data_IF_793631564533
#
_entry.id   IF_793631564533
#
_cell.length_a   1.000
_cell.length_b   1.000
_cell.length_c   1.000
_cell.angle_alpha   90.00
_cell.angle_beta   90.00
_cell.angle_gamma   90.00
#
_symmetry.space_group_name_H-M   'P 1'
#
loop_
_entity.id
_entity.type
_entity.pdbx_description
1 polymer ?
#
# COMPACT_ATOMS: atom_id res chain seq x y z
N UNK A 1 9.83 -5.26 5.27
CA UNK A 1 10.09 -3.90 5.02
C UNK A 1 8.73 -3.46 5.02
N UNK A 2 8.01 -2.35 4.54
CA UNK A 2 6.30 -2.04 4.16
C UNK A 2 6.76 -1.32 2.88
N UNK A 3 5.86 -2.22 1.90
CA UNK A 3 5.55 -1.29 0.67
C UNK A 3 3.94 -1.25 0.78
N UNK A 4 3.66 -0.01 0.28
CA UNK A 4 2.49 0.14 0.67
C UNK A 4 1.92 0.37 -1.26
N UNK A 5 1.12 -0.29 -1.06
CA UNK A 5 0.13 -0.73 -2.72
C UNK A 5 -0.73 0.96 -2.49
N UNK A 6 -0.72 1.60 -3.83
CA UNK A 6 -1.71 2.62 -4.00
C UNK A 6 -1.67 2.41 -5.47
N UNK A 7 -3.17 2.60 -5.34
CA UNK A 7 -4.25 2.80 -6.44
C UNK A 7 -4.75 4.41 -6.65
N UNK A 8 -4.47 4.92 -8.22
CA UNK A 8 -4.79 6.56 -8.11
C UNK A 8 -6.47 5.91 -8.80
N UNK A 9 -7.59 6.61 -8.38
CA UNK A 9 -9.00 6.77 -9.30
C UNK A 9 -8.19 7.78 -10.59
N UNK A 10 -8.47 6.83 -11.72
CA UNK A 10 -8.22 7.73 -13.02
C UNK A 10 -9.32 8.32 -12.76
N UNK A 11 -8.93 9.85 -13.39
CA UNK A 11 -9.91 10.34 -13.92
C UNK A 11 -10.37 9.73 -15.22
N UNK A 12 -11.25 9.80 -15.61
CA UNK A 12 -11.57 8.90 -17.10
C UNK A 12 -11.39 10.15 -18.14
N UNK A 13 -10.14 10.66 -18.40
CA UNK A 13 -10.09 11.49 -19.35
C UNK A 13 -9.88 10.22 -20.72
N UNK A 14 -10.52 10.20 -21.54
CA UNK A 14 -10.45 9.71 -22.73
C UNK A 14 -9.09 10.03 -23.21
N UNK A 15 -7.96 10.09 -23.27
CA UNK A 15 -6.74 10.70 -24.40
C UNK A 15 -7.45 10.36 -25.83
N UNK A 16 -8.05 11.43 -26.01
CA UNK A 16 -8.36 11.37 -27.63
C UNK A 16 -7.59 12.63 -27.73
N UNK A 17 -6.15 12.26 -28.55
CA UNK A 17 -5.35 13.19 -29.16
C UNK A 17 -6.23 14.36 -29.47
N UNK A 18 -6.14 15.68 -29.91
CA UNK A 18 -5.95 16.54 -30.95
C UNK A 18 -6.59 17.83 -30.19
N UNK A 19 -5.80 18.60 -29.64
CA UNK A 19 -5.47 20.28 -29.80
C UNK A 19 -6.31 20.71 -28.36
N UNK A 20 -5.60 21.49 -27.45
CA UNK A 20 -6.24 22.72 -26.72
C UNK A 20 -7.87 22.69 -26.73
N UNK A 21 -8.29 22.62 -25.85
CA UNK A 21 -9.14 23.24 -24.63
C UNK A 21 -9.18 22.32 -23.29
N UNK A 22 -9.03 23.41 -21.84
CA UNK A 22 -8.93 23.34 -20.65
C UNK A 22 -10.31 22.78 -20.60
N UNK A 23 -10.58 22.42 -20.20
CA UNK A 23 -11.94 21.81 -19.81
C UNK A 23 -12.00 21.87 -18.07
N UNK A 24 -12.68 22.31 -17.27
CA UNK A 24 -13.03 22.79 -15.90
C UNK A 24 -13.10 21.69 -14.88
N UNK A 25 -12.13 21.69 -14.30
CA UNK A 25 -11.95 20.47 -13.10
C UNK A 25 -13.42 20.03 -12.66
N UNK A 26 -13.78 19.22 -13.17
CA UNK A 26 -15.40 18.30 -11.95
C UNK A 26 -15.09 18.21 -11.01
N UNK A 27 -14.97 18.59 -9.95
CA UNK A 27 -15.24 18.03 -8.65
C UNK A 27 -15.66 16.81 -8.19
N UNK A 28 -15.40 15.86 -8.70
CA UNK A 28 -15.69 14.50 -8.63
C UNK A 28 -14.72 13.93 -7.46
N UNK A 29 -15.41 13.26 -5.92
CA UNK A 29 -14.32 12.77 -5.54
C UNK A 29 -13.01 12.01 -6.06
N UNK A 30 -12.52 12.17 -5.73
CA UNK A 30 -11.23 11.26 -6.60
C UNK A 30 -10.52 10.44 -4.70
N UNK A 31 -10.45 9.07 -5.10
CA UNK A 31 -10.11 8.49 -3.79
C UNK A 31 -8.61 7.63 -4.12
N UNK A 32 -7.51 8.33 -3.60
CA UNK A 32 -6.39 7.28 -3.50
C UNK A 32 -6.55 6.37 -2.40
N UNK A 33 -6.14 5.50 -2.70
CA UNK A 33 -6.20 4.27 -1.82
C UNK A 33 -5.10 3.90 -1.49
N UNK A 34 -4.54 3.10 0.10
CA UNK A 34 -3.12 3.32 0.26
C UNK A 34 -3.55 1.57 1.26
N UNK A 35 -2.57 0.57 0.41
CA UNK A 35 -2.79 -0.91 1.38
C UNK A 35 -1.44 -0.96 2.33
N UNK A 36 -1.41 -1.52 3.62
CA UNK A 36 -0.28 -1.34 4.41
C UNK A 36 -0.44 -2.87 5.17
N UNK A 37 0.48 -3.58 5.72
CA UNK A 37 0.58 -4.69 6.20
C UNK A 37 1.03 -4.50 7.63
N UNK A 38 0.14 -4.71 8.74
CA UNK A 38 0.06 -4.18 10.21
C UNK A 38 1.69 -4.88 10.82
N UNK A 39 2.22 -4.91 11.70
CA UNK A 39 2.90 -5.31 12.45
C UNK A 39 2.24 -7.31 13.07
N UNK A 40 0.84 -6.93 12.91
CA UNK A 40 0.42 -7.60 13.76
C UNK A 40 -0.04 -9.27 12.24
N UNK A 41 0.96 -8.68 10.94
CA UNK A 41 0.00 -9.60 9.82
C UNK A 41 -1.09 -9.26 9.05
N UNK A 42 -1.84 -8.36 9.49
CA UNK A 42 -2.82 -7.90 8.74
C UNK A 42 -2.56 -7.08 8.00
N UNK A 43 -3.63 -6.79 6.51
CA UNK A 43 -3.97 -6.26 5.87
C UNK A 43 -4.59 -4.51 6.49
N UNK A 44 -4.29 -3.88 6.09
CA UNK A 44 -4.68 -2.27 6.16
C UNK A 44 -5.23 -1.53 5.14
N UNK A 45 -6.32 -0.65 5.26
CA UNK A 45 -6.66 0.20 3.75
C UNK A 45 -6.81 1.89 4.73
N UNK A 46 -6.17 2.41 3.96
CA UNK A 46 -6.37 3.66 4.14
C UNK A 46 -6.54 4.59 3.14
N UNK A 47 -7.39 5.50 2.63
CA UNK A 47 -7.96 6.37 1.47
C UNK A 47 -8.29 7.75 1.48
N UNK A 48 -7.89 8.32 0.70
CA UNK A 48 -7.97 10.27 0.74
C UNK A 48 -9.35 9.98 0.01
N UNK A 49 -10.07 11.27 -0.13
CA UNK A 49 -11.40 11.87 -0.32
C UNK A 49 -10.61 13.17 -0.58
N UNK A 50 -10.87 13.63 -1.75
CA UNK A 50 -10.54 15.61 -2.19
C UNK A 50 -11.83 16.11 -1.33
N UNK A 51 -12.96 15.72 -0.53
CA UNK A 51 -13.17 16.34 0.21
C UNK A 51 -13.59 16.40 1.13
N UNK A 52 -13.15 15.37 1.81
CA UNK A 52 -13.08 15.17 2.66
C UNK A 52 -11.53 14.81 3.77
N UNK A 53 -10.76 14.83 2.64
CA UNK A 53 -9.32 14.00 3.43
C UNK A 53 -9.05 12.60 3.65
N UNK A 54 -7.97 12.37 4.46
CA UNK A 54 -7.85 10.98 5.06
C UNK A 54 -8.76 10.61 5.70
N UNK A 55 -9.58 8.84 5.38
CA UNK A 55 -10.17 8.35 5.61
C UNK A 55 -9.55 6.25 6.61
N UNK A 56 -10.28 6.12 7.25
CA UNK A 56 -11.26 6.26 8.06
C UNK A 56 -11.04 8.21 8.66
N UNK A 57 -10.01 8.16 9.36
CA UNK A 57 -9.55 9.92 9.80
C UNK A 57 -7.97 9.57 8.93
N UNK A 58 -7.28 11.13 9.85
CA UNK A 58 -5.84 11.09 9.59
C UNK A 58 -4.99 9.86 10.16
N UNK A 59 -5.73 9.45 11.11
CA UNK A 59 -5.03 8.32 11.93
C UNK A 59 -5.15 6.94 12.19
N UNK A 60 -6.57 7.08 11.40
CA UNK A 60 -6.97 5.51 11.91
C UNK A 60 -7.02 5.33 10.20
N UNK A 61 -6.45 3.65 10.30
CA UNK A 61 -6.39 2.91 9.40
C UNK A 61 -7.47 1.37 9.16
N UNK A 62 -8.53 1.14 8.51
CA UNK A 62 -9.35 0.23 8.38
C UNK A 62 -8.63 -1.06 8.22
N UNK A 63 -9.22 -2.19 9.35
CA UNK A 63 -8.20 -3.31 9.07
C UNK A 63 -9.31 -4.58 8.23
N UNK A 64 -8.47 -5.39 7.21
CA UNK A 64 -8.95 -6.08 6.12
C UNK A 64 -8.79 -7.32 6.44
N UNK A 65 -8.18 -7.38 7.67
CA UNK A 65 -7.64 -9.12 8.24
C UNK A 65 -6.85 -9.57 7.56
N UNK A 66 -6.34 -11.02 7.34
CA UNK A 66 -5.37 -11.48 6.99
C UNK A 66 -4.42 -11.83 8.03
N UNK A 67 -3.56 -12.72 7.56
CA UNK A 67 -2.35 -12.91 8.08
C UNK A 67 -1.29 -13.40 7.04
N UNK A 68 -0.77 -12.62 6.42
CA UNK A 68 0.17 -12.04 5.55
C UNK A 68 1.77 -12.28 5.62
N UNK A 69 2.84 -12.53 4.69
CA UNK A 69 4.15 -12.54 5.29
C UNK A 69 4.70 -11.58 4.16
N UNK A 70 4.25 -11.15 3.71
CA UNK A 70 4.95 -10.24 2.57
C UNK A 70 3.67 -8.45 2.16
N UNK A 71 3.93 -8.01 1.07
CA UNK A 71 3.00 -6.68 0.68
C UNK A 71 1.91 -7.36 0.42
N UNK A 72 0.88 -6.62 0.56
CA UNK A 72 -0.42 -6.48 -0.39
C UNK A 72 -0.16 -5.56 -1.57
N UNK A 73 -0.16 -6.09 -2.54
CA UNK A 73 -0.57 -5.81 -3.85
C UNK A 73 -2.03 -5.01 -5.14
N UNK A 74 -2.15 -3.84 -5.58
CA UNK A 74 -3.41 -3.79 -5.49
C UNK A 74 -3.64 -3.21 -7.12
N UNK A 75 -4.71 -3.58 -8.10
CA UNK A 75 -5.04 -3.28 -9.19
C UNK A 75 -5.76 -2.27 -9.25
N UNK A 76 -6.52 -1.21 -9.91
CA UNK A 76 -8.33 -1.15 -10.49
C UNK A 76 -8.22 -1.37 -12.08
N UNK A 77 -9.29 -1.57 -12.56
CA UNK A 77 -9.84 -1.79 -13.69
C UNK A 77 -10.99 -1.01 -14.04
N UNK A 78 -11.68 -0.60 -13.41
CA UNK A 78 -12.61 0.26 -13.61
C UNK A 78 -12.53 1.45 -12.28
N UNK A 79 -13.33 2.37 -12.69
CA UNK A 79 -13.69 3.45 -12.02
C UNK A 79 -14.37 3.19 -10.50
N UNK A 80 -14.82 1.69 -10.29
CA UNK A 80 -16.04 1.30 -9.09
C UNK A 80 -15.32 0.18 -8.49
N UNK A 81 -14.06 -0.17 -9.22
CA UNK A 81 -13.71 -1.62 -8.48
C UNK A 81 -11.82 -1.53 -8.33
N UNK A 82 -11.07 -2.21 -7.68
CA UNK A 82 -10.35 -2.20 -6.77
C UNK A 82 -10.15 -3.68 -6.46
N UNK A 83 -9.19 -4.32 -7.01
CA UNK A 83 -8.93 -5.93 -6.39
C UNK A 83 -7.36 -5.67 -5.69
N UNK A 84 -7.30 -6.55 -4.70
CA UNK A 84 -6.14 -6.43 -3.85
C UNK A 84 -5.79 -7.75 -3.64
N UNK A 85 -4.50 -8.31 -3.73
CA UNK A 85 -3.61 -9.22 -3.49
C UNK A 85 -2.75 -9.43 -2.48
N UNK A 86 -2.84 -10.54 -1.82
CA UNK A 86 -1.74 -10.77 -0.89
C UNK A 86 -1.16 -11.89 -0.80
N UNK A 87 -0.05 -12.22 -0.10
CA UNK A 87 0.81 -14.15 -0.14
C UNK A 87 0.19 -14.13 1.98
N UNK A 88 -0.41 -15.15 1.82
CA UNK A 88 -1.42 -15.83 3.08
C UNK A 88 0.67 -16.34 3.67
N UNK A 89 0.35 -16.40 4.86
CA UNK A 89 1.41 -17.40 5.88
C UNK A 89 1.59 -18.65 5.42
N UNK A 90 0.35 -19.19 4.69
CA UNK A 90 0.89 -20.77 4.14
C UNK A 90 1.54 -20.62 2.48
N UNK A 91 2.00 -19.27 1.82
CA UNK A 91 2.31 -19.43 1.30
C UNK A 91 1.49 -18.78 -0.29
N UNK A 92 0.22 -19.22 -0.21
CA UNK A 92 -0.35 -18.83 -1.16
C UNK A 92 -1.16 -17.89 -1.55
N UNK A 93 -1.56 -17.48 -2.93
CA UNK A 93 -1.80 -15.98 -3.00
C UNK A 93 -3.83 -16.03 -2.61
N UNK A 94 -3.90 -14.98 -1.98
CA UNK A 94 -5.36 -14.52 -1.62
C UNK A 94 -5.64 -13.28 -2.65
N UNK A 95 -6.99 -12.51 -2.66
CA UNK A 95 -7.57 -11.88 -3.54
C UNK A 95 -8.88 -11.54 -2.86
N UNK A 96 -9.00 -9.92 -2.36
CA UNK A 96 -10.04 -9.36 -1.68
C UNK A 96 -10.07 -8.24 -2.92
N UNK A 97 -11.57 -7.46 -2.97
CA UNK A 97 -12.05 -6.81 -4.03
C UNK A 97 -13.10 -6.32 -3.60
N UNK A 98 -13.54 -4.75 -4.25
CA UNK A 98 -14.80 -4.02 -4.01
C UNK A 98 -14.57 -2.77 -4.67
N UNK A 99 -15.66 -1.57 -4.14
CA UNK A 99 -15.51 -0.27 -4.75
C UNK A 99 -14.16 0.42 -3.79
N UNK A 100 -14.07 0.89 -4.56
CA UNK A 100 -12.40 2.18 -4.16
C UNK A 100 -13.06 2.93 -3.76
N UNK A 101 -14.68 3.52 -2.96
CA UNK A 101 -14.47 4.10 -1.79
C UNK A 101 -15.21 3.61 -0.28
N UNK A 102 -15.57 4.22 0.32
CA UNK A 102 -16.30 3.71 1.93
C UNK A 102 -16.83 2.61 2.23
N UNK A 103 -17.04 2.11 1.12
CA UNK A 103 -17.64 0.92 0.72
C UNK A 103 -17.21 -0.57 1.04
N UNK A 104 -17.71 -1.81 2.09
CA UNK A 104 -16.98 -2.52 2.57
C UNK A 104 -16.15 -3.69 1.17
N UNK A 105 -15.63 -4.49 1.63
CA UNK A 105 -14.74 -5.26 0.88
C UNK A 105 -15.52 -6.66 0.64
N UNK A 106 -15.42 -7.56 -0.26
CA UNK A 106 -16.09 -8.75 -0.41
C UNK A 106 -15.78 -9.68 0.34
N UNK A 107 -14.32 -9.65 0.99
CA UNK A 107 -13.96 -10.31 1.61
C UNK A 107 -12.89 -11.43 1.05
N UNK A 108 -11.58 -12.20 1.64
CA UNK A 108 -10.18 -12.35 0.94
C UNK A 108 -10.85 -14.24 0.28
N UNK A 109 -10.48 -13.88 -1.00
CA UNK A 109 -10.91 -15.99 -1.48
C UNK A 109 -9.13 -16.25 -1.68
N UNK A 110 -9.33 -17.56 -1.52
CA UNK A 110 -8.36 -18.03 -2.15
C UNK A 110 -8.23 -17.98 -3.53
N UNK A 111 -6.61 -18.41 -4.07
CA UNK A 111 -6.59 -18.03 -5.54
C UNK A 111 -5.27 -18.93 -5.92
N UNK A 112 -4.92 -20.22 -4.57
CA UNK A 112 -4.01 -20.99 -4.75
C UNK A 112 -2.72 -20.90 -5.13
N UNK A 113 -1.61 -21.53 -5.52
CA UNK A 113 0.03 -21.33 -5.49
C UNK A 113 0.63 -21.35 -4.44
N UNK A 114 1.95 -21.37 -4.20
CA UNK A 114 3.36 -21.38 -3.11
C UNK A 114 3.86 -20.72 -3.88
N UNK A 115 3.64 -19.25 -3.75
CA UNK A 115 4.42 -18.12 -4.61
C UNK A 115 5.70 -18.15 -2.85
N UNK A 116 6.83 -17.39 -3.71
CA UNK A 116 7.78 -16.56 -2.99
C UNK A 116 7.40 -14.85 -2.99
N UNK A 117 7.71 -14.10 -1.91
CA UNK A 117 7.56 -12.59 -2.10
C UNK A 117 6.29 -12.31 -1.90
N UNK A 118 5.85 -10.69 -3.31
CA UNK A 118 4.93 -9.90 -3.74
C UNK A 118 4.57 -10.66 -4.97
N UNK A 119 3.26 -10.79 -5.37
CA UNK A 119 3.29 -10.63 -6.80
C UNK A 119 3.57 -9.30 -7.37
N UNK A 120 3.08 -9.60 -8.73
CA UNK A 120 2.84 -8.09 -9.05
C UNK A 120 1.75 -8.62 -10.40
N UNK A 121 1.18 -7.15 -10.22
CA UNK A 121 -0.77 -6.93 -10.75
C UNK A 121 -0.75 -5.95 -11.34
N UNK A 122 -1.59 -6.01 -12.67
CA UNK A 122 -1.59 -5.20 -14.08
C UNK A 122 -3.16 -5.60 -14.28
N UNK A 123 -3.11 -4.37 -14.94
CA UNK A 123 -4.77 -4.57 -16.04
C UNK A 123 -4.79 -3.44 -16.82
N UNK A 124 -4.74 -4.17 -17.93
CA UNK A 124 -4.68 -3.28 -19.17
C UNK A 124 -6.44 -2.69 -19.52
N UNK A 125 -7.35 -3.03 -19.21
CA UNK A 125 -8.38 -2.94 -19.15
C UNK A 125 -9.75 -4.10 -18.62
N UNK A 126 -10.95 -3.37 -18.64
CA UNK A 126 -12.05 -3.85 -18.08
C UNK A 126 -12.67 -5.22 -17.88
N UNK A 127 -12.36 -5.67 -16.67
CA UNK A 127 -12.65 -7.16 -16.28
C UNK A 127 -11.45 -7.83 -17.01
N UNK A 128 -10.10 -7.14 -17.13
CA UNK A 128 -8.99 -7.75 -17.22
C UNK A 128 -7.91 -7.47 -15.79
N UNK A 129 -7.43 -8.76 -15.47
CA UNK A 129 -6.51 -8.56 -14.07
C UNK A 129 -4.82 -9.26 -14.69
N UNK A 130 -4.06 -9.74 -14.66
CA UNK A 130 -2.67 -10.41 -15.02
C UNK A 130 -2.06 -10.08 -13.41
N UNK A 131 -1.77 -11.38 -13.33
CA UNK A 131 -1.37 -11.46 -12.45
C UNK A 131 0.22 -12.41 -12.50
N UNK A 132 1.47 -11.81 -12.38
CA UNK A 132 2.77 -12.72 -12.30
C UNK A 132 3.39 -12.77 -10.66
N UNK A 133 3.70 -14.05 -10.77
CA UNK A 133 4.34 -14.63 -9.19
C UNK A 133 5.97 -15.17 -9.26
N UNK A 134 6.42 -15.22 -8.30
CA UNK A 134 7.30 -16.60 -8.59
C UNK A 134 7.22 -17.33 -8.06
N UNK A 135 7.26 -18.60 -7.87
CA UNK A 135 7.07 -19.94 -7.14
C UNK A 135 8.40 -19.91 -6.31
N UNK A 136 8.20 -21.26 -5.53
CA UNK A 136 9.65 -21.87 -4.37
C UNK A 136 10.87 -22.59 -5.38
N UNK A 137 10.21 -22.67 -6.45
CA UNK A 137 11.42 -23.29 -7.61
C UNK A 137 12.32 -22.09 -8.07
N UNK A 138 12.08 -21.03 -8.14
CA UNK A 138 12.20 -19.52 -9.03
C UNK A 138 11.50 -19.14 -9.93
N UNK A 139 10.66 -20.23 -10.19
CA UNK A 139 10.26 -20.22 -11.44
C UNK A 139 9.30 -18.64 -11.59
N UNK A 140 8.79 -17.97 -12.57
CA UNK A 140 7.62 -17.66 -13.14
C UNK A 140 6.62 -18.10 -13.06
N UNK A 141 5.25 -17.96 -12.73
CA UNK A 141 3.88 -18.14 -12.70
C UNK A 141 2.66 -16.81 -13.08
N UNK A 142 1.83 -17.07 -13.85
CA UNK A 142 0.68 -16.11 -14.55
C UNK A 142 -0.63 -17.03 -13.85
N UNK A 143 -1.48 -16.07 -13.45
CA UNK A 143 -2.73 -16.35 -13.09
C UNK A 143 -3.52 -14.62 -13.64
N UNK A 144 -4.68 -14.85 -14.20
CA UNK A 144 -5.37 -13.83 -14.97
C UNK A 144 -7.09 -13.84 -14.45
N UNK A 145 -7.46 -13.11 -14.34
CA UNK A 145 -9.01 -12.68 -14.35
C UNK A 145 -9.73 -12.42 -15.88
N UNK A 146 -10.75 -12.98 -16.57
CA UNK A 146 -10.85 -12.82 -17.75
C UNK A 146 -12.16 -12.23 -17.96
N UNK A 147 -13.28 -11.62 -16.89
CA UNK A 147 -14.48 -11.32 -16.67
C UNK A 147 -15.33 -12.00 -16.21
N UNK A 148 -15.28 -13.67 -16.23
CA UNK A 148 -15.87 -14.93 -16.06
C UNK A 148 -15.33 -15.69 -15.01
N UNK A 149 -13.90 -15.63 -15.29
CA UNK A 149 -13.67 -15.95 -13.53
C UNK A 149 -11.98 -16.10 -13.63
N UNK A 150 -11.20 -16.86 -12.59
CA UNK A 150 -9.98 -16.89 -12.80
C UNK A 150 -9.26 -18.11 -13.20
N UNK A 151 -8.73 -17.60 -13.94
CA UNK A 151 -7.35 -18.78 -14.94
C UNK A 151 -6.23 -19.11 -14.86
N UNK A 152 -5.82 -20.09 -14.67
CA UNK A 152 -5.89 -21.43 -15.81
C UNK A 152 -7.34 -21.95 -14.77
N UNK A 153 -7.71 -21.95 -13.23
CA UNK A 153 -8.39 -22.17 -12.70
C UNK A 153 -8.50 -20.89 -11.44
N UNK A 154 -9.50 -21.06 -10.37
CA UNK A 154 -9.48 -20.51 -9.05
C UNK A 154 -7.75 -21.00 -8.46
N UNK A 155 -7.77 -21.89 -8.77
CA UNK A 155 -6.27 -22.55 -7.40
C UNK A 155 -4.91 -22.58 -8.73
N UNK A 156 -5.45 -23.10 -9.72
CA UNK A 156 -3.84 -23.38 -10.36
C UNK A 156 -3.12 -22.29 -10.81
N UNK A 157 -1.97 -22.34 -11.15
CA UNK A 157 -1.23 -21.38 -12.12
C UNK A 157 -0.36 -21.96 -13.47
N UNK A 158 -0.39 -20.90 -14.53
CA UNK A 158 0.24 -20.90 -15.57
C UNK A 158 1.78 -21.06 -15.54
N UNK A 159 2.68 -21.90 -15.58
CA UNK A 159 4.36 -21.80 -15.42
C UNK A 159 4.35 -20.86 -16.67
N UNK A 160 4.79 -19.88 -16.65
CA UNK A 160 6.29 -19.25 -17.54
C UNK A 160 7.62 -19.55 -17.78
N UNK A 161 8.24 -20.21 -17.07
CA UNK A 161 9.45 -20.58 -16.86
C UNK A 161 10.33 -19.43 -16.39
N UNK A 162 11.07 -19.16 -16.87
CA UNK A 162 12.28 -18.23 -15.84
C UNK A 162 13.08 -19.14 -14.92
N UNK A 163 14.06 -18.11 -14.03
CA UNK A 163 14.96 -18.57 -12.71
C UNK A 163 15.44 -16.90 -12.11
N UNK A 164 14.43 -16.65 -10.94
CA UNK A 164 14.67 -15.34 -10.67
C UNK A 164 14.89 -15.67 -9.03
N UNK A 165 15.66 -14.50 -8.11
CA UNK A 165 15.72 -14.63 -6.80
C UNK A 165 14.61 -13.56 -6.37
N UNK A 166 14.48 -12.61 -7.33
CA UNK A 166 13.01 -10.92 -6.66
C UNK A 166 12.00 -11.59 -7.24
N UNK A 167 11.01 -10.51 -7.03
CA UNK A 167 9.98 -10.41 -7.67
C UNK A 167 9.89 -10.17 -8.95
N UNK A 168 9.01 -10.38 -10.17
CA UNK A 168 8.75 -9.82 -11.06
C UNK A 168 8.58 -8.23 -11.30
N UNK A 169 8.76 -7.92 -12.50
CA UNK A 169 8.04 -6.67 -12.68
C UNK A 169 7.25 -6.75 -13.97
N UNK A 170 6.27 -6.15 -14.35
CA UNK A 170 5.04 -6.03 -15.42
C UNK A 170 4.43 -4.41 -15.67
N UNK A 171 4.42 -4.40 -17.15
CA UNK A 171 3.62 -3.29 -17.28
C UNK A 171 2.75 -3.68 -18.41
N UNK A 172 2.13 -2.71 -18.60
CA UNK A 172 0.74 -2.82 -20.37
C UNK A 172 0.70 -1.29 -20.55
N UNK A 173 0.81 -1.28 -21.96
CA UNK A 173 0.81 0.05 -22.13
C UNK A 173 -0.07 0.10 -23.74
N UNK A 174 -0.95 -0.76 -24.10
CA UNK A 174 -2.10 -0.91 -24.73
C UNK A 174 -2.45 -2.38 -23.98
N UNK A 175 -4.13 -2.31 -24.85
CA UNK A 175 -5.22 -3.43 -24.61
C UNK A 175 -4.36 -4.37 -25.41
N UNK A 176 -4.00 -6.10 -24.21
CA UNK A 176 -3.82 -7.30 -24.85
C UNK A 176 -2.12 -7.03 -24.77
N UNK A 177 -1.26 -6.38 -24.46
CA UNK A 177 -0.16 -6.45 -24.40
C UNK A 177 0.61 -5.89 -22.78
N UNK A 178 0.85 -7.27 -22.86
CA UNK A 178 1.86 -7.36 -21.41
C UNK A 178 3.16 -7.54 -21.29
N UNK A 179 4.06 -7.05 -20.47
CA UNK A 179 5.88 -7.01 -20.96
C UNK A 179 5.87 -7.41 -19.20
N UNK A 180 7.00 -8.54 -19.33
CA UNK A 180 7.23 -9.16 -18.23
C UNK A 180 8.65 -8.83 -17.67
N UNK A 181 9.12 -8.61 -16.81
CA UNK A 181 10.95 -8.52 -16.71
C UNK A 181 11.21 -9.07 -15.46
N UNK A 182 11.88 -9.98 -15.15
CA UNK A 182 12.79 -10.28 -13.80
C UNK A 182 14.40 -9.86 -13.90
N UNK A 183 14.56 -10.12 -12.74
CA UNK A 183 16.52 -10.10 -12.41
C UNK A 183 16.86 -11.65 -12.60
N UNK A 184 17.54 -12.16 -13.25
CA UNK A 184 18.00 -13.49 -13.56
C UNK A 184 19.30 -13.47 -12.21
N UNK A 185 18.94 -15.18 -11.86
CA UNK A 185 20.15 -15.35 -10.69
C UNK A 185 21.75 -14.95 -11.18
N UNK A 186 21.84 -14.76 -12.78
CA UNK A 186 23.03 -14.23 -13.29
C UNK A 186 23.20 -12.76 -13.29
N UNK A 187 22.40 -12.03 -12.46
CA UNK A 187 22.62 -10.87 -12.65
C UNK A 187 22.15 -10.01 -13.96
N UNK A 188 21.55 -10.72 -14.86
CA UNK A 188 21.11 -9.91 -16.09
C UNK A 188 19.37 -9.90 -15.69
N UNK A 189 18.85 -8.95 -16.57
CA UNK A 189 17.25 -8.66 -16.52
C UNK A 189 17.01 -9.53 -17.96
N UNK A 190 15.72 -10.02 -17.67
CA UNK A 190 15.10 -10.87 -19.08
C UNK A 190 14.04 -10.27 -19.08
N UNK A 191 13.70 -10.15 -19.73
CA UNK A 191 12.25 -9.85 -20.90
C UNK A 191 11.19 -11.28 -21.16
N UNK A 192 9.96 -10.97 -20.97
CA UNK A 192 8.80 -11.74 -21.80
C UNK A 192 7.76 -11.11 -21.87
N UNK A 193 6.71 -10.86 -23.78
CA UNK A 193 5.66 -10.23 -23.58
C UNK A 193 4.74 -11.01 -24.35
N UNK A 194 3.74 -10.98 -23.87
CA UNK A 194 2.35 -11.66 -24.73
C UNK A 194 0.87 -10.79 -24.59
N UNK A 195 -0.12 -11.24 -24.72
CA UNK A 195 -1.60 -10.48 -24.87
C UNK A 195 -1.69 -11.65 -23.59
N UNK A 196 -1.35 -12.70 -22.50
CA UNK A 196 -1.80 -13.15 -21.01
C UNK A 196 -2.56 -14.40 -21.92
N UNK A 197 -2.81 -14.87 -23.43
CA UNK A 197 -3.20 -16.31 -23.51
C UNK A 197 -1.86 -17.22 -23.63
N UNK A 198 -2.03 -18.04 -22.80
CA UNK A 198 -0.49 -19.14 -22.71
C UNK A 198 -0.21 -19.66 -23.46
N UNK A 199 -0.52 -19.44 -24.99
CA UNK A 199 -0.13 -19.99 -26.52
C UNK A 199 0.91 -18.56 -27.00
N UNK A 200 0.40 -17.53 -26.51
CA UNK A 200 1.16 -15.90 -26.77
C UNK A 200 1.82 -15.40 -25.80
N UNK A 201 3.09 -16.08 -25.31
CA UNK A 201 4.20 -15.73 -24.69
C UNK A 201 4.81 -15.95 -25.65
N UNK A 202 6.11 -14.13 -25.70
CA UNK A 202 7.58 -14.75 -26.77
C UNK A 202 8.51 -15.55 -26.16
N UNK A 203 8.83 -15.89 -25.21
CA UNK A 203 9.83 -16.58 -24.39
C UNK A 203 10.87 -15.71 -23.90
N UNK A 204 11.45 -15.81 -22.87
CA UNK A 204 12.35 -15.05 -21.97
C UNK A 204 13.60 -14.55 -22.93
N UNK A 205 13.77 -13.46 -23.63
CA UNK A 205 14.77 -12.85 -23.85
C UNK A 205 16.27 -11.74 -22.64
N UNK A 206 17.25 -11.96 -22.65
CA UNK A 206 17.84 -11.46 -22.18
C UNK A 206 18.53 -10.03 -22.59
N UNK A 207 18.22 -8.90 -21.62
CA UNK A 207 18.76 -7.48 -21.85
C UNK A 207 19.58 -6.91 -20.98
N UNK A 208 20.78 -8.13 -20.76
CA UNK A 208 21.98 -7.65 -20.47
C UNK A 208 21.91 -6.78 -19.28
N UNK A 209 22.99 -6.33 -18.63
CA UNK A 209 23.12 -5.28 -17.71
C UNK A 209 24.25 -5.98 -16.33
N UNK A 210 24.12 -7.35 -16.48
CA UNK A 210 24.85 -7.79 -14.99
C UNK A 210 26.17 -7.95 -15.27
N UNK A 211 26.72 -7.29 -13.84
CA UNK A 211 25.78 -7.85 -12.56
C UNK A 211 24.86 -6.16 -12.08
N UNK A 212 23.69 -6.74 -12.66
CA UNK A 212 22.63 -5.70 -11.48
C UNK A 212 21.97 -6.41 -10.36
N UNK A 213 21.14 -5.59 -9.30
CA UNK A 213 20.75 -6.24 -8.42
C UNK A 213 18.97 -5.69 -8.05
N UNK A 214 18.33 -6.34 -7.05
CA UNK A 214 17.62 -5.98 -6.66
C UNK A 214 16.19 -6.06 -7.83
N UNK A 215 15.13 -6.19 -7.53
CA UNK A 215 13.59 -6.34 -8.49
C UNK A 215 13.54 -5.19 -9.68
N UNK A 216 13.93 -5.30 -10.57
CA UNK A 216 13.37 -4.42 -11.79
C UNK A 216 11.67 -3.25 -11.56
N UNK A 217 12.34 -2.39 -11.79
CA UNK A 217 10.92 -1.05 -11.72
C UNK A 217 10.38 -1.04 -13.35
N UNK A 218 9.28 -1.07 -13.51
CA UNK A 218 8.97 -0.67 -14.89
C UNK A 218 7.75 0.04 -15.15
N UNK A 219 7.48 1.41 -15.84
CA UNK A 219 6.44 2.47 -16.00
C UNK A 219 6.46 2.50 -17.67
N UNK A 220 5.36 3.05 -17.87
CA UNK A 220 5.31 3.39 -19.45
C UNK A 220 4.17 4.86 -19.24
N UNK A 221 4.75 5.36 -20.51
CA UNK A 221 3.70 6.80 -20.38
C UNK A 221 2.82 7.15 -21.69
N UNK A 222 3.04 5.76 -22.39
CA UNK A 222 2.08 5.77 -23.67
C UNK A 222 2.41 4.73 -24.37
N UNK A 223 1.87 4.06 -25.49
CA UNK A 223 2.22 2.69 -26.26
C UNK A 223 3.39 2.76 -27.08
N UNK A 224 3.91 1.82 -26.90
CA UNK A 224 5.20 1.06 -27.49
C UNK A 224 6.40 2.31 -26.15
N UNK A 225 5.80 2.54 -25.64
CA UNK A 225 6.79 3.51 -24.27
C UNK A 225 7.32 2.08 -23.32
N UNK A 226 8.26 1.79 -22.81
CA UNK A 226 8.70 0.99 -21.79
C UNK A 226 9.80 1.57 -21.47
N UNK A 227 9.74 2.21 -19.57
CA UNK A 227 10.93 2.46 -19.08
C UNK A 227 11.37 1.72 -17.93
N UNK A 228 12.50 0.79 -17.71
CA UNK A 228 12.93 -0.34 -16.99
C UNK A 228 14.00 0.29 -16.12
N UNK A 229 13.79 0.12 -14.63
CA UNK A 229 14.61 0.86 -13.80
C UNK A 229 15.26 -0.57 -12.73
N UNK A 230 16.46 -0.32 -12.78
CA UNK A 230 17.29 -1.42 -11.84
C UNK A 230 18.36 -0.51 -11.19
N UNK A 231 18.57 -0.81 -9.66
CA UNK A 231 19.91 -1.10 -9.38
C UNK A 231 21.26 -1.91 -9.42
N UNK A 232 22.24 -1.37 -9.78
CA UNK A 232 23.88 -1.80 -9.92
C UNK A 232 24.06 -2.43 -8.15
N UNK A 233 25.14 -2.90 -8.44
CA UNK A 233 25.87 -3.16 -6.94
C UNK A 233 26.49 -2.38 -5.85
N UNK A 234 26.83 -1.24 -6.91
CA UNK A 234 27.41 0.51 -5.93
C UNK A 234 26.00 0.98 -5.63
N UNK A 235 24.99 0.72 -6.02
CA UNK A 235 23.86 1.24 -5.65
C UNK A 235 23.54 2.36 -6.85
N UNK A 236 23.84 2.48 -7.48
CA UNK A 236 23.34 3.29 -8.92
C UNK A 236 22.43 2.81 -9.79
N UNK A 237 21.20 3.56 -10.04
CA UNK A 237 19.96 3.36 -10.94
C UNK A 237 20.46 3.15 -12.70
N UNK A 238 20.48 2.14 -12.90
CA UNK A 238 20.78 1.90 -14.45
C UNK A 238 19.14 1.93 -15.41
N UNK A 239 19.08 2.24 -16.39
CA UNK A 239 17.79 3.10 -16.59
C UNK A 239 17.81 1.72 -18.70
N UNK A 240 17.00 1.49 -18.92
CA UNK A 240 16.58 0.39 -20.44
C UNK A 240 15.77 0.99 -20.80
N UNK A 241 15.32 1.00 -21.95
CA UNK A 241 13.87 1.73 -22.69
C UNK A 241 13.64 1.03 -24.16
N UNK A 242 12.49 0.88 -24.09
CA UNK A 242 11.47 0.43 -25.61
C UNK A 242 10.98 1.81 -26.30
N UNK A 243 10.94 1.80 -27.27
CA UNK A 243 10.21 3.10 -28.38
C UNK A 243 9.40 2.40 -29.54
N UNK A 244 9.01 1.49 -29.35
CA UNK A 244 8.58 0.11 -30.60
C UNK A 244 9.20 -0.57 -31.41
N UNK A 245 10.93 -0.15 -31.58
CA UNK A 245 11.78 -0.04 -32.61
C UNK A 245 12.52 -1.21 -31.88
N UNK A 246 13.11 -2.34 -32.27
CA UNK A 246 13.94 -3.10 -32.07
C UNK A 246 15.67 -2.81 -32.90
N UNK A 247 16.63 -2.66 -31.73
CA UNK A 247 16.65 -3.15 -30.64
C UNK A 247 16.47 -2.16 -29.15
N UNK A 248 16.05 -2.66 -28.15
CA UNK A 248 16.19 -2.10 -26.74
C UNK A 248 17.37 -0.91 -26.87
N UNK A 249 16.68 0.28 -26.09
CA UNK A 249 17.85 1.46 -26.03
C UNK A 249 18.43 1.17 -24.20
N UNK A 250 20.24 1.74 -24.71
CA UNK A 250 20.91 1.77 -25.67
C UNK A 250 21.20 0.65 -26.18
N UNK A 251 21.05 -0.47 -26.40
CA UNK A 251 21.27 -1.08 -26.72
C UNK A 251 20.32 -2.89 -26.59
N UNK A 252 20.12 -4.02 -27.39
CA UNK A 252 19.97 -5.00 -26.87
C UNK A 252 20.68 -5.43 -24.97
N UNK A 253 21.55 -5.54 -24.86
CA UNK A 253 22.42 -5.54 -23.57
C UNK A 253 23.01 -4.45 -22.83
N UNK A 254 22.94 -3.60 -23.05
CA UNK A 254 23.67 -2.48 -22.38
C UNK A 254 22.75 -1.42 -21.55
N UNK A 255 22.63 -0.58 -20.96
CA UNK A 255 22.11 -0.03 -19.67
C UNK A 255 22.74 1.48 -19.84
N UNK A 256 21.66 2.58 -20.05
CA UNK A 256 22.26 4.03 -19.36
C UNK A 256 22.40 4.04 -18.04
N UNK A 257 23.20 4.60 -17.84
CA UNK A 257 23.03 5.37 -16.12
C UNK A 257 22.71 6.17 -15.66
N UNK A 258 21.48 6.26 -14.93
CA UNK A 258 20.99 7.45 -14.21
C UNK A 258 21.65 8.03 -13.20
N UNK A 259 22.43 7.40 -12.58
CA UNK A 259 23.42 7.17 -11.58
C UNK A 259 22.81 7.14 -10.28
N UNK A 260 23.63 7.56 -9.18
CA UNK A 260 22.59 8.28 -8.04
C UNK A 260 22.87 9.09 -6.78
N UNK A 261 22.64 9.51 -5.78
CA UNK A 261 22.98 10.57 -4.66
C UNK A 261 24.28 9.70 -4.97
N UNK A 262 25.57 9.41 -5.32
CA UNK A 262 27.17 9.41 -5.55
C UNK A 262 28.16 10.51 -4.75
N UNK A 263 27.99 10.86 -3.60
CA UNK A 263 29.37 11.56 -3.20
C UNK A 263 30.23 10.36 -2.54
N UNK A 264 31.98 10.45 -2.70
CA UNK A 264 32.56 9.65 -2.53
C UNK A 264 32.58 8.95 -0.99
N UNK A 265 32.06 9.12 -0.64
CA UNK A 265 31.29 8.61 1.10
C UNK A 265 29.98 8.02 0.94
N UNK A 266 28.78 7.88 0.17
CA UNK A 266 27.54 7.51 0.18
C UNK A 266 27.33 6.43 -0.90
N UNK A 267 26.94 5.27 -0.64
CA UNK A 267 26.80 4.20 -1.23
C UNK A 267 25.16 4.72 -1.61
N UNK A 268 24.95 4.83 -2.68
CA UNK A 268 23.45 5.29 -3.65
C UNK A 268 22.39 4.74 -2.75
N UNK A 269 21.75 3.26 -3.40
CA UNK A 269 20.97 2.74 -2.89
C UNK A 269 20.55 1.69 -2.65
N UNK A 270 19.87 0.95 -1.56
CA UNK A 270 20.23 -0.81 -1.37
C UNK A 270 18.97 -1.65 -1.71
N UNK A 271 18.14 -0.43 -1.73
CA UNK A 271 16.78 -0.95 -2.41
C UNK A 271 16.42 -0.74 -3.96
N UNK A 272 15.29 -1.44 -4.37
CA UNK A 272 14.88 -1.36 -5.88
C UNK A 272 14.17 0.52 -5.63
N UNK A 273 14.73 0.65 -7.03
CA UNK A 273 14.21 2.38 -7.30
C UNK A 273 12.48 2.23 -7.21
N UNK A 274 11.51 3.66 -7.19
CA UNK A 274 10.57 3.31 -7.52
C UNK A 274 10.01 4.73 -8.67
N UNK A 275 8.97 4.63 -9.22
CA UNK A 275 9.00 5.26 -10.63
C UNK A 275 7.50 5.41 -10.83
N UNK A 276 7.30 6.35 -11.75
CA UNK A 276 6.27 6.51 -12.10
C UNK A 276 6.10 7.67 -13.66
N UNK A 277 5.22 7.17 -13.84
CA UNK A 277 5.11 8.35 -15.43
C UNK A 277 2.99 9.29 -14.92
N UNK A 278 3.57 10.66 -15.29
CA UNK A 278 2.21 11.38 -15.35
C UNK A 278 2.00 11.73 -16.53
N UNK A 279 3.07 12.13 -17.45
CA UNK A 279 2.68 12.73 -18.83
C UNK A 279 3.43 11.98 -19.75
N UNK A 280 3.21 11.96 -21.02
CA UNK A 280 3.96 11.68 -22.00
C UNK A 280 5.56 12.12 -22.20
N UNK A 281 6.60 11.78 -22.19
CA UNK A 281 8.14 12.06 -22.10
C UNK A 281 8.16 12.66 -20.55
N UNK A 282 7.48 12.22 -19.44
CA UNK A 282 8.06 12.57 -18.11
C UNK A 282 7.72 11.17 -17.04
N UNK A 283 8.84 11.11 -16.74
CA UNK A 283 9.27 10.15 -15.37
C UNK A 283 10.09 10.98 -14.40
N UNK A 284 9.36 10.22 -13.19
CA UNK A 284 9.86 10.41 -11.73
C UNK A 284 10.51 9.72 -11.40
N UNK A 285 11.73 9.49 -11.16
CA UNK A 285 12.43 8.18 -10.34
C UNK A 285 12.81 8.60 -8.34
N UNK A 286 12.34 7.70 -7.96
CA UNK A 286 12.83 7.77 -6.18
C UNK A 286 13.35 6.78 -5.62
N UNK A 287 14.24 7.25 -4.86
CA UNK A 287 15.13 5.80 -3.92
C UNK A 287 15.67 6.44 -2.57
N UNK A 288 15.33 5.26 -2.06
CA UNK A 288 16.18 5.77 -0.56
C UNK A 288 17.61 5.59 -0.19
N UNK A 289 17.51 6.75 0.15
CA UNK A 289 19.48 6.58 0.23
C UNK A 289 20.29 5.69 1.58
N UNK A 290 20.75 5.06 1.60
CA UNK A 290 21.25 4.07 2.44
C UNK A 290 22.04 4.34 3.95
N UNK A 291 22.73 5.73 3.74
CA UNK A 291 22.72 5.68 5.69
C UNK A 291 22.27 6.09 6.42
N UNK A 292 21.29 7.56 6.25
CA UNK A 292 20.51 8.08 6.76
C UNK A 292 18.61 8.08 6.51
N UNK A 293 18.79 7.21 5.23
CA UNK A 293 16.90 6.92 4.49
C UNK A 293 16.52 8.02 4.04
N UNK A 294 17.21 8.97 3.23
CA UNK A 294 16.40 10.25 2.85
C UNK A 294 15.94 9.75 1.59
N UNK A 295 14.87 9.96 1.21
CA UNK A 295 13.99 10.16 -0.20
C UNK A 295 14.76 10.68 -1.03
N UNK A 296 15.04 10.51 -2.30
CA UNK A 296 15.90 11.01 -2.99
C UNK A 296 14.77 11.05 -4.59
N UNK A 297 14.85 12.01 -5.03
CA UNK A 297 14.39 12.29 -6.62
C UNK A 297 14.88 12.51 -7.89
N UNK A 298 14.83 12.19 -8.99
CA UNK A 298 15.34 12.67 -10.21
C UNK A 298 14.60 12.48 -11.42
N UNK A 299 14.22 13.32 -12.62
CA UNK A 299 13.05 12.91 -13.23
C UNK A 299 13.80 13.84 -14.82
N UNK A 300 13.23 13.20 -15.78
CA UNK A 300 13.57 13.40 -17.28
C UNK A 300 12.67 12.72 -17.96
N UNK A 301 12.95 12.54 -19.48
CA UNK A 301 12.20 11.79 -20.35
C UNK A 301 12.87 10.68 -20.49
N UNK A 302 13.67 10.32 -19.90
CA UNK A 302 14.51 8.70 -20.55
C UNK A 302 15.50 8.53 -21.15
N UNK A 303 15.70 10.23 -21.81
CA UNK A 303 16.72 10.51 -22.69
C UNK A 303 17.72 10.56 -22.58
N UNK A 304 19.41 10.02 -23.05
CA UNK A 304 20.24 10.72 -22.47
C UNK A 304 20.99 11.93 -22.20
N UNK A 305 20.77 12.41 -20.62
CA UNK A 305 21.72 13.76 -20.44
C UNK A 305 19.91 14.13 -20.21
N UNK A 306 18.73 14.06 -20.36
CA UNK A 306 17.67 14.79 -19.88
C UNK A 306 17.27 14.21 -18.23
N UNK A 307 18.25 14.05 -17.20
CA UNK A 307 17.65 13.56 -15.74
C UNK A 307 17.97 15.33 -15.20
N UNK A 308 17.63 15.32 -14.34
CA UNK A 308 17.19 16.49 -13.38
C UNK A 308 18.48 16.75 -12.79
N UNK A 309 18.87 15.69 -12.66
CA UNK A 309 19.63 15.64 -11.39
C UNK A 309 19.03 15.04 -9.84
N UNK A 310 19.57 13.81 -9.08
CA UNK A 310 19.08 13.87 -7.71
C UNK A 310 19.12 14.81 -6.77
N UNK A 311 17.85 15.12 -6.37
CA UNK A 311 17.22 16.29 -5.29
C UNK A 311 16.89 15.49 -3.86
N UNK A 312 17.74 15.44 -2.88
CA UNK A 312 16.80 15.15 -1.45
C UNK A 312 15.29 16.05 -1.17
N UNK A 313 14.38 14.98 -0.80
CA UNK A 313 13.24 15.36 -0.49
C UNK A 313 12.67 15.41 0.75
N UNK A 314 14.10 15.01 1.90
CA UNK A 314 14.08 14.55 3.49
C UNK A 314 13.87 13.08 3.89
N UNK A 315 13.25 12.84 4.96
CA UNK A 315 12.78 12.14 5.65
C UNK A 315 13.74 10.43 6.11
N UNK A 316 13.31 9.88 6.71
CA UNK A 316 14.06 8.88 7.40
C UNK A 316 13.08 7.87 7.27
N UNK A 317 13.33 7.33 6.01
CA UNK A 317 12.46 5.92 5.76
C UNK A 317 13.05 4.42 5.96
N UNK A 318 12.17 3.74 5.85
CA UNK A 318 12.53 2.47 6.19
C UNK A 318 12.43 1.50 4.94
N UNK A 319 13.38 1.11 3.88
CA UNK A 319 13.24 0.44 2.85
C UNK A 319 12.56 1.61 1.65
N UNK A 320 12.27 0.90 0.77
CA UNK A 320 11.76 1.67 -1.07
C UNK A 320 10.29 2.32 -0.53
N UNK A 321 10.59 3.45 -0.81
CA UNK A 321 8.84 4.45 -0.77
C UNK A 321 8.30 3.59 -2.26
N UNK A 322 6.99 4.09 -2.25
CA UNK A 322 5.88 3.21 -3.17
C UNK A 322 5.44 5.45 -3.81
N UNK A 323 5.51 5.25 -5.16
CA UNK A 323 4.86 6.69 -5.68
C UNK A 323 3.67 6.05 -6.50
N UNK A 324 2.79 7.25 -6.59
CA UNK A 324 2.12 7.01 -7.74
C UNK A 324 1.36 8.11 -8.49
N UNK A 325 1.24 8.26 -9.38
CA UNK A 325 0.24 9.53 -10.07
C UNK A 325 -1.21 9.51 -9.97
N UNK A 326 -2.27 10.12 -10.26
CA UNK A 326 -3.45 9.89 -10.54
C UNK A 326 -3.78 11.13 -11.72
N UNK A 327 -2.95 11.96 -12.22
CA UNK A 327 -3.45 13.17 -12.74
C UNK A 327 -2.05 13.86 -13.39
N UNK A 328 -1.66 14.76 -14.41
CA UNK A 328 -1.21 15.49 -14.68
C UNK A 328 -0.33 16.06 -13.46
N UNK A 329 0.48 16.39 -13.15
CA UNK A 329 1.32 17.56 -12.28
C UNK A 329 0.68 17.01 -10.71
N UNK A 330 0.30 15.54 -10.79
CA UNK A 330 0.24 14.96 -9.46
C UNK A 330 0.78 13.80 -8.94
N UNK A 331 1.61 14.29 -7.77
CA UNK A 331 2.41 12.91 -7.74
C UNK A 331 2.33 12.48 -6.20
N UNK A 332 1.99 11.31 -5.58
CA UNK A 332 1.89 11.09 -4.00
C UNK A 332 3.23 9.80 -3.94
N UNK A 333 3.73 9.83 -2.75
CA UNK A 333 5.11 9.36 -2.40
C UNK A 333 4.19 9.01 -0.70
N UNK A 334 4.53 7.53 -0.50
CA UNK A 334 4.48 7.04 0.54
C UNK A 334 5.41 6.28 1.11
N UNK A 335 5.82 6.64 2.44
CA UNK A 335 7.04 5.18 3.20
C UNK A 335 6.75 4.62 4.37
N UNK A 336 7.27 4.10 4.62
CA UNK A 336 7.75 3.39 6.20
C UNK A 336 8.49 4.20 7.01
N UNK A 337 8.04 5.09 7.62
CA UNK A 337 9.18 5.79 8.54
C UNK A 337 10.44 4.95 9.20
N UNK A 338 11.05 5.48 10.38
CA UNK A 338 11.68 4.81 11.27
C UNK A 338 11.25 4.52 12.76
N UNK A 339 9.57 5.09 12.65
CA UNK A 339 9.10 4.88 13.53
C UNK A 339 7.66 3.73 13.41
N UNK A 340 7.82 2.65 11.89
CA UNK A 340 7.08 2.17 11.66
C UNK A 340 5.58 2.74 11.45
N UNK A 341 5.52 4.22 11.37
CA UNK A 341 4.33 4.66 10.88
C UNK A 341 4.05 4.76 9.23
N UNK A 342 3.21 4.93 8.65
CA UNK A 342 3.22 5.32 6.92
C UNK A 342 3.07 7.19 6.78
N UNK A 343 4.03 7.09 6.07
CA UNK A 343 4.38 8.90 5.96
C UNK A 343 4.06 9.02 4.49
N UNK A 344 3.62 10.55 4.08
CA UNK A 344 2.86 10.74 2.81
C UNK A 344 3.69 12.02 2.75
N UNK A 345 4.11 12.37 1.15
CA UNK A 345 4.52 13.45 0.71
C UNK A 345 3.96 13.54 -0.47
N UNK A 346 3.90 14.90 -0.60
CA UNK A 346 2.97 15.20 -2.23
C UNK A 346 3.96 16.48 -3.24
N UNK A 347 3.51 16.44 -4.92
CA UNK A 347 3.54 17.46 -5.58
C UNK A 347 2.31 17.98 -6.15
N UNK A 348 1.88 18.85 -6.22
CA UNK A 348 0.71 19.14 -7.19
C UNK A 348 0.88 19.89 -8.21
N UNK A 349 1.96 20.22 -8.47
CA UNK A 349 2.18 20.55 -10.09
C UNK A 349 3.34 22.43 -9.36
N UNK A 350 2.94 22.73 -8.36
CA UNK A 350 3.80 23.84 -8.00
C UNK A 350 5.13 23.51 -6.65
N UNK A 351 6.02 24.10 -6.88
CA UNK A 351 6.95 23.48 -6.35
C UNK A 351 6.78 25.01 -4.75
N UNK A 352 7.42 24.46 -3.84
CA UNK A 352 8.16 23.06 -3.18
C UNK A 352 7.28 22.25 -3.35
N UNK A 353 8.18 20.89 -3.00
CA UNK A 353 7.23 19.33 -2.48
C UNK A 353 6.42 20.05 -1.76
N UNK A 354 5.15 19.59 -0.70
CA UNK A 354 4.26 19.69 0.41
C UNK A 354 5.62 18.77 1.21
N UNK A 355 5.27 19.18 2.97
CA UNK A 355 5.57 18.63 3.67
C UNK A 355 5.51 16.64 3.82
N UNK A 356 6.32 16.20 4.62
CA UNK A 356 6.03 14.62 4.97
C UNK A 356 5.17 14.90 6.31
N UNK A 357 4.00 13.80 5.63
CA UNK A 357 2.94 13.70 7.08
C UNK A 357 2.84 12.85 7.57
N UNK A 358 2.72 12.28 8.84
CA UNK A 358 2.34 10.83 9.39
C UNK A 358 1.28 10.50 9.11
N UNK A 359 0.53 9.26 8.60
CA UNK A 359 -0.65 8.85 8.28
C UNK A 359 -1.14 7.54 9.23
N UNK A 360 -0.08 7.46 10.32
CA UNK A 360 0.10 6.71 11.50
C UNK A 360 0.14 4.94 11.17
N UNK A 361 -0.01 4.76 12.39
CA UNK A 361 0.97 3.26 11.80
C UNK A 361 -0.76 1.92 11.70
N UNK A 362 -0.09 1.21 10.91
CA UNK A 362 -1.42 0.24 10.05
C UNK A 362 -0.87 -0.73 11.37
N UNK A 363 -1.98 -0.26 12.44
CA UNK A 363 -2.46 -1.23 13.51
C UNK A 363 -3.75 -1.32 13.28
N UNK A 364 -3.94 -2.65 14.27
CA UNK A 364 -5.91 -2.87 14.82
C UNK A 364 -6.08 -1.61 15.90
N UNK A 365 -6.78 -1.55 15.99
CA UNK A 365 -7.41 -0.40 17.73
C UNK A 365 -6.70 -1.40 18.47
N UNK A 366 -6.23 -1.30 19.69
CA UNK A 366 -5.53 -1.96 20.84
C UNK A 366 -6.55 -1.10 21.48
N UNK A 367 -7.73 -1.42 22.56
CA UNK A 367 -8.70 -0.68 23.53
C UNK A 367 -7.75 -1.35 24.27
N UNK A 368 -6.90 -0.54 25.47
CA UNK A 368 -6.57 -0.56 26.79
C UNK A 368 -7.84 -0.27 28.24
N UNK A 369 -8.21 -1.23 28.57
CA UNK A 369 -8.73 -0.90 29.78
C UNK A 369 -8.18 -1.24 30.97
N UNK A 370 -7.69 0.14 31.69
CA UNK A 370 -7.30 0.08 32.96
C UNK A 370 -8.01 0.69 34.22
N UNK A 371 -7.77 0.48 35.47
CA UNK A 371 -8.01 1.26 36.51
C UNK A 371 -7.14 1.73 37.38
N UNK A 372 -7.54 2.77 38.10
CA UNK A 372 -6.44 3.34 38.89
C UNK A 372 -6.95 3.50 40.00
N UNK A 373 -6.84 3.21 41.35
CA UNK A 373 -7.03 3.05 42.79
C UNK A 373 -6.04 3.93 43.23
N UNK A 374 -6.98 5.28 43.91
CA UNK A 374 -6.36 6.15 44.44
C UNK A 374 -7.47 6.80 46.42
N UNK A 375 -6.38 6.90 46.88
CA UNK A 375 -6.99 6.94 48.14
C UNK A 375 -8.55 8.22 48.81
N UNK A 376 -8.72 8.35 47.54
CA UNK A 376 -10.18 9.03 47.53
C UNK A 376 -10.97 8.61 46.10
N UNK A 377 -10.69 7.54 45.35
CA UNK A 377 -11.81 7.06 44.73
C UNK A 377 -11.07 6.32 43.90
N UNK A 378 -11.88 5.22 42.85
CA UNK A 378 -11.45 4.67 41.60
C UNK A 378 -11.45 5.39 40.28
N UNK A 379 -10.82 5.12 39.19
CA UNK A 379 -11.38 5.20 37.76
C UNK A 379 -11.30 4.73 37.08
N UNK A 380 -11.85 4.38 35.86
CA UNK A 380 -12.03 3.45 35.22
C UNK A 380 -11.63 4.39 33.92
N UNK A 381 -10.68 3.67 32.87
CA UNK A 381 -9.74 4.27 31.33
C UNK A 381 -10.18 3.35 30.45
N UNK A 382 -10.39 3.64 29.86
CA UNK A 382 -10.78 2.95 28.10
C UNK A 382 -9.66 3.84 27.35
N UNK A 383 -8.38 3.68 26.97
CA UNK A 383 -8.19 3.96 26.10
C UNK A 383 -7.73 3.56 24.76
N UNK A 384 -7.40 4.09 23.73
CA UNK A 384 -7.13 3.34 22.65
C UNK A 384 -7.01 4.29 21.03
N UNK A 385 -6.33 3.77 19.91
CA UNK A 385 -6.47 4.28 18.98
C UNK A 385 -8.19 3.79 17.82
N UNK A 386 -7.82 4.71 16.94
CA UNK A 386 -9.61 4.22 16.50
C UNK A 386 -11.09 4.65 16.91
N UNK A 387 -10.76 5.51 17.95
CA UNK A 387 -12.23 5.85 18.03
C UNK A 387 -12.62 7.04 16.92
N UNK A 388 -14.17 6.85 16.79
CA UNK A 388 -14.74 7.95 16.23
C UNK A 388 -15.55 9.27 17.37
N UNK A 389 -15.91 9.98 17.20
CA UNK A 389 -16.89 10.95 18.30
C UNK A 389 -18.14 10.16 18.42
N UNK A 390 -18.47 9.16 17.72
CA UNK A 390 -19.77 8.44 17.78
C UNK A 390 -19.67 7.16 18.73
N UNK A 391 -18.70 6.68 18.34
CA UNK A 391 -17.91 5.45 19.09
C UNK A 391 -18.78 5.07 20.77
N UNK A 392 -19.29 4.82 21.50
CA UNK A 392 -19.21 3.98 22.45
C UNK A 392 -18.93 3.34 23.68
N UNK A 393 -18.67 3.40 25.22
CA UNK A 393 -18.41 1.78 25.61
C UNK A 393 -19.25 1.91 26.74
N UNK A 394 -19.67 0.69 26.78
CA UNK A 394 -21.00 -0.28 27.67
C UNK A 394 -19.99 -1.07 28.78
N UNK A 395 -20.15 -1.03 29.91
CA UNK A 395 -19.77 -1.40 31.17
C UNK A 395 -20.45 -2.42 31.53
N UNK A 396 -19.91 -3.53 31.51
CA UNK A 396 -21.09 -4.77 32.38
C UNK A 396 -20.34 -4.29 34.49
N UNK A 397 -20.95 -4.14 35.23
CA UNK A 397 -20.95 -3.63 36.06
C UNK A 397 -21.63 -4.84 37.07
N UNK A 398 -21.23 -5.86 38.14
CA UNK A 398 -22.10 -6.34 39.04
C UNK A 398 -21.02 -5.92 40.11
N UNK A 399 -22.55 -5.78 41.30
CA UNK A 399 -22.47 -4.84 42.37
C UNK A 399 -22.34 -6.37 43.42
N UNK A 400 -21.40 -6.65 44.32
CA UNK A 400 -21.27 -7.63 44.58
C UNK A 400 -22.25 -7.49 46.04
N UNK A 401 -22.91 -6.42 46.46
CA UNK A 401 -23.73 -6.18 47.63
C UNK A 401 -25.34 -5.89 47.37
N UNK A 402 -26.46 -6.93 47.55
CA UNK A 402 -27.25 -6.77 47.02
C UNK A 402 -28.26 -5.97 47.22
N UNK A 403 -27.64 -4.51 46.96
CA UNK A 403 -28.79 -3.29 47.78
C UNK A 403 -28.56 -2.00 46.45
N UNK A 404 -29.58 -1.82 46.09
CA UNK A 404 -29.69 -0.69 44.42
C UNK A 404 -28.44 0.21 44.64
N UNK A 405 -28.65 -0.34 43.00
CA UNK A 405 -27.15 0.69 42.22
C UNK A 405 -26.49 2.03 42.79
N UNK A 406 -25.66 1.92 43.28
CA UNK A 406 -25.15 2.88 43.73
C UNK A 406 -24.40 3.94 42.22
N UNK A 407 -24.23 3.33 41.32
CA UNK A 407 -23.66 4.33 40.14
C UNK A 407 -25.31 4.95 39.74
N UNK A 408 -25.38 6.42 40.14
CA UNK A 408 -26.04 7.17 39.17
C UNK A 408 -25.64 7.88 38.00
N UNK A 409 -25.22 6.39 37.44
CA UNK A 409 -25.45 6.88 35.73
C UNK A 409 -27.23 6.61 35.48
N UNK A 410 -27.46 8.04 34.35
CA UNK A 410 -28.61 7.88 34.65
C UNK A 410 -29.43 7.20 34.14
N UNK A 411 -30.56 6.53 34.77
CA UNK A 411 -31.75 5.34 34.56
C UNK A 411 -31.06 3.29 34.47
N UNK A 412 -31.42 2.57 35.13
CA UNK A 412 -31.15 1.22 35.34
C UNK A 412 -31.32 0.67 33.69
N UNK A 413 -30.21 -0.40 33.74
CA UNK A 413 -29.41 -0.25 32.23
C UNK A 413 -29.31 0.90 31.73
N UNK A 414 -28.10 1.47 32.73
CA UNK A 414 -27.58 2.89 32.06
C UNK A 414 -26.37 2.64 30.57
N UNK A 415 -27.07 2.78 29.74
CA UNK A 415 -26.23 3.44 28.17
C UNK A 415 -25.42 4.55 28.54
N UNK A 416 -24.12 4.38 29.51
CA UNK A 416 -23.01 5.46 29.65
C UNK A 416 -22.55 5.83 28.44
N UNK A 417 -23.38 6.90 27.56
CA UNK A 417 -22.66 7.13 25.95
C UNK A 417 -22.04 8.48 26.11
N UNK A 418 -20.90 8.45 26.73
CA UNK A 418 -19.93 9.20 27.24
C UNK A 418 -19.19 9.58 25.34
N UNK A 419 -19.09 10.41 25.03
CA UNK A 419 -18.64 10.93 23.62
C UNK A 419 -16.88 10.95 23.78
N UNK A 420 -16.17 10.39 23.00
CA UNK A 420 -14.59 10.08 23.23
C UNK A 420 -14.28 11.44 22.57
N UNK A 421 -12.96 12.41 23.52
CA UNK A 421 -12.54 13.11 23.30
C UNK A 421 -11.18 13.02 22.23
N UNK A 422 -11.68 14.01 21.15
CA UNK A 422 -10.69 13.85 19.84
C UNK A 422 -9.44 14.39 19.74
N UNK A 423 -9.04 14.76 21.30
CA UNK A 423 -8.03 16.11 21.34
C UNK A 423 -7.02 14.42 22.46
N UNK A 424 -7.95 13.89 23.16
CA UNK A 424 -6.93 12.70 24.08
C UNK A 424 -6.86 11.30 24.00
N UNK A 425 -8.30 11.24 23.39
CA UNK A 425 -7.86 9.71 22.88
C UNK A 425 -8.63 8.78 24.21
N UNK A 426 -9.08 8.94 24.81
CA UNK A 426 -9.52 7.62 26.12
C UNK A 426 -11.02 8.32 26.17
N UNK A 427 -11.62 7.77 27.02
CA UNK A 427 -12.90 7.74 27.71
C UNK A 427 -12.59 7.84 29.20
N UNK A 428 -12.91 8.50 30.40
CA UNK A 428 -12.97 8.06 32.16
C UNK A 428 -14.26 8.07 32.72
N UNK A 429 -14.85 6.98 33.53
CA UNK A 429 -15.66 7.54 34.70
C UNK A 429 -15.19 7.83 35.81
N UNK A 430 -15.24 8.27 36.49
CA UNK A 430 -14.75 8.31 37.83
C UNK A 430 -16.14 7.92 38.71
N UNK A 431 -15.61 6.77 39.48
CA UNK A 431 -15.73 6.18 40.63
C UNK A 431 -15.61 7.17 41.89
N UNK A 432 -16.85 7.64 42.80
CA UNK A 432 -17.14 8.84 43.57
C UNK A 432 -16.15 8.42 44.97
N UNK A 433 -15.81 9.37 45.61
CA UNK A 433 -14.79 8.93 46.73
C UNK A 433 -16.15 8.64 48.22
N UNK A 434 -17.81 8.34 48.11
CA UNK A 434 -17.66 7.79 49.34
C UNK A 434 -18.42 6.36 48.79
N UNK A 435 -17.95 5.42 47.72
CA UNK A 435 -18.60 4.31 47.63
C UNK A 435 -17.65 2.90 48.35
N UNK A 436 -18.88 2.48 49.80
CA UNK A 436 -18.47 1.66 50.14
C UNK A 436 -18.44 0.30 49.83
N UNK A 437 -19.16 0.28 48.82
CA UNK A 437 -19.16 -1.00 48.07
C UNK A 437 -17.77 -1.57 47.05
N UNK A 438 -17.28 -2.54 46.96
CA UNK A 438 -16.58 -3.40 46.26
C UNK A 438 -17.32 -3.20 44.67
N UNK A 439 -17.13 -2.60 43.49
CA UNK A 439 -17.95 -3.45 42.25
C UNK A 439 -16.93 -4.36 41.28
N UNK A 440 -17.48 -4.90 40.90
CA UNK A 440 -16.92 -5.75 39.75
C UNK A 440 -16.92 -5.84 38.75
N UNK A 441 -16.36 -5.02 37.43
CA UNK A 441 -16.57 -4.88 36.03
C UNK A 441 -15.87 -6.01 35.33
N UNK A 442 -17.27 -6.85 35.11
CA UNK A 442 -17.40 -8.37 34.75
C UNK A 442 -16.84 -8.19 33.01
N UNK A 443 -17.44 -7.60 32.60
CA UNK A 443 -17.25 -6.92 30.66
C UNK A 443 -16.90 -5.58 30.14
N UNK A 444 -16.55 -4.99 29.75
CA UNK A 444 -16.50 -4.02 28.86
C UNK A 444 -16.22 -3.92 27.44
N UNK A 445 -17.64 -3.74 26.91
CA UNK A 445 -18.20 -3.76 25.27
C UNK A 445 -17.73 -2.33 24.56
N UNK A 446 -17.11 -2.43 23.99
CA UNK A 446 -16.48 -1.06 23.17
C UNK A 446 -17.60 -1.61 21.53
N UNK A 447 -18.13 -0.16 20.99
CA UNK A 447 -18.97 -0.05 19.99
C UNK A 447 -18.36 0.78 19.45
N UNK A 448 -16.84 0.78 19.36
CA UNK A 448 -16.22 1.56 18.41
C UNK A 448 -16.95 1.16 16.80
N UNK A 449 -17.23 2.27 16.00
CA UNK A 449 -17.81 1.98 14.62
C UNK A 449 -17.44 0.86 13.62
N UNK A 450 -16.54 0.23 14.22
CA UNK A 450 -15.62 -0.94 13.25
C UNK A 450 -15.30 -1.51 14.01
N UNK A 451 -16.43 -3.01 14.08
CA UNK A 451 -16.07 -4.37 14.93
C UNK A 451 -14.58 -4.52 16.02
N UNK A 452 -14.70 -3.92 17.35
CA UNK A 452 -13.61 -4.30 18.09
C UNK A 452 -14.21 -5.16 19.25
N UNK A 453 -14.23 -6.47 19.32
CA UNK A 453 -14.28 -6.85 20.60
C UNK A 453 -13.30 -7.62 21.19
N UNK A 454 -12.83 -7.07 22.30
CA UNK A 454 -11.72 -7.42 23.39
C UNK A 454 -12.53 -8.46 24.49
N UNK A 455 -12.20 -9.44 24.75
CA UNK A 455 -12.18 -9.82 25.98
C UNK A 455 -11.60 -9.33 27.31
N UNK A 456 -12.30 -9.00 28.43
CA UNK A 456 -10.98 -8.06 29.39
C UNK A 456 -11.55 -8.99 30.62
N UNK A 457 -10.54 -9.84 31.26
CA UNK A 457 -10.65 -10.61 32.50
C UNK A 457 -11.30 -9.30 33.81
N UNK A 458 -11.57 -9.28 35.08
CA UNK A 458 -12.71 -8.91 35.79
C UNK A 458 -11.63 -8.38 36.74
N UNK A 459 -11.83 -6.68 36.78
CA UNK A 459 -11.23 -5.59 37.79
C UNK A 459 -12.09 -4.86 38.73
N UNK A 460 -11.76 -5.10 40.20
CA UNK A 460 -12.02 -4.49 41.00
C UNK A 460 -11.54 -3.34 41.50
N UNK A 461 -12.84 -2.65 41.69
CA UNK A 461 -12.26 -0.82 42.13
C UNK A 461 -11.88 -1.18 43.63
#
# INVERSE_FOLDING_TARGET
MLKIATIPYPIATKYKSLFEQAEPIVKNSIWLNCFARGVDGRVYRKWFDNNAGWKPSNFDWQPLGGGITDYPVAVAWSSNRLDIFARGVDGALYHNYGSNNNKPLAGWELLGGLIQGSPTVVSWGNNRIDIFARGTDNGIYHKWWDGKGWKPSQLDWQPLGGNTSEPPAAVTWSKGRLDIFVLGLDGNVYHNYGNGNPNNWSGWETLGGSPLKGAPTVVSWGAERIDIFVRSWDGSIKHKSWDGVFPWKPSQLDWYDVGGPINTNRPGTSDPPAAVAWSKGRLDVFIREQKEGAVYHNYGDGSPGSWSGWQSLGGKIQGPPTVVSWGTNRLDIFARGMDDGVWHKWWDGVPPWKGWELLDKPVSPSIVVSTTKNQTGGAIRVSGKGFTPSGRVKFYVENLVNQKNPFHLTEDLADAQGQFSAETNFFQANCWPNQVNPAVIRAVDVVTGASATGTSNAYTC
#
